data_IF_987243886848
#
_entry.id   IF_987243886848
#
_cell.length_a   1.000
_cell.length_b   1.000
_cell.length_c   1.000
_cell.angle_alpha   90.00
_cell.angle_beta   90.00
_cell.angle_gamma   90.00
#
_symmetry.space_group_name_H-M   'P 1'
#
loop_
_entity.id
_entity.type
_entity.pdbx_description
1 polymer ?
#
# COMPACT_ATOMS: atom_id res chain seq x y z
N UNK A 1 -9.04 -25.13 9.31
CA UNK A 1 -8.45 -24.80 7.67
C UNK A 1 -8.52 -23.67 7.27
N UNK A 2 -7.39 -23.29 7.80
CA UNK A 2 -6.78 -21.75 6.88
C UNK A 2 -6.21 -21.87 5.55
N UNK A 3 -7.60 -21.30 4.96
CA UNK A 3 -7.22 -21.15 3.34
C UNK A 3 -6.14 -20.30 2.99
N UNK A 4 -4.42 -20.90 2.96
CA UNK A 4 -4.00 -20.11 2.88
C UNK A 4 -3.47 -19.41 1.44
N UNK A 5 -4.05 -17.90 1.70
CA UNK A 5 -4.30 -17.28 0.45
C UNK A 5 -2.72 -16.89 -0.39
N UNK A 6 -2.67 -17.37 -1.09
CA UNK A 6 -1.89 -17.10 -2.32
C UNK A 6 -2.15 -15.82 -3.43
N UNK A 7 -1.18 -15.05 -3.16
CA UNK A 7 -1.76 -14.04 -4.02
C UNK A 7 -1.68 -14.58 -5.92
N UNK A 8 -1.50 -16.01 -5.98
CA UNK A 8 -1.17 -16.95 -7.40
C UNK A 8 -2.09 -17.60 -6.85
N UNK A 9 -3.06 -17.96 -7.55
CA UNK A 9 -3.46 -19.27 -7.02
C UNK A 9 -3.21 -20.41 -8.43
N UNK A 10 -2.20 -20.99 -7.11
CA UNK A 10 -1.52 -21.83 -8.04
C UNK A 10 -1.79 -23.47 -8.75
N UNK A 11 -3.60 -23.89 -8.18
CA UNK A 11 -4.26 -24.38 -8.72
C UNK A 11 -4.85 -23.85 -10.29
N UNK A 12 -4.96 -22.58 -9.96
CA UNK A 12 -5.19 -22.55 -11.16
C UNK A 12 -3.94 -21.98 -12.37
N UNK A 13 -3.03 -21.61 -12.25
CA UNK A 13 -1.84 -21.76 -12.49
C UNK A 13 -1.62 -23.06 -12.86
N UNK A 14 -1.65 -24.36 -12.39
CA UNK A 14 -1.39 -25.18 -13.18
C UNK A 14 -1.84 -25.72 -13.95
N UNK A 15 -3.48 -25.61 -13.77
CA UNK A 15 -4.44 -25.86 -14.56
C UNK A 15 -4.02 -24.82 -16.11
N UNK A 16 -4.00 -23.49 -16.25
CA UNK A 16 -3.74 -23.36 -17.53
C UNK A 16 -2.42 -23.64 -17.95
N UNK A 17 -1.20 -24.31 -17.28
CA UNK A 17 -0.25 -24.84 -17.83
C UNK A 17 -0.59 -26.32 -18.30
N UNK A 18 -1.40 -26.85 -18.02
CA UNK A 18 -1.47 -28.21 -18.58
C UNK A 18 -2.79 -28.14 -19.62
N UNK A 19 -3.51 -27.03 -19.69
CA UNK A 19 -4.49 -27.00 -20.95
C UNK A 19 -3.57 -26.06 -22.39
N UNK A 20 -2.62 -25.15 -21.57
CA UNK A 20 -1.93 -24.34 -22.63
C UNK A 20 -0.89 -24.95 -24.02
N UNK A 21 -0.16 -24.37 -24.83
CA UNK A 21 0.47 -24.88 -25.57
C UNK A 21 1.70 -25.66 -24.94
N UNK A 22 2.21 -26.56 -25.56
CA UNK A 22 3.81 -27.24 -25.35
C UNK A 22 3.95 -28.78 -25.23
N UNK A 23 5.37 -29.03 -25.01
CA UNK A 23 5.20 -30.23 -25.37
C UNK A 23 4.79 -31.19 -23.96
N UNK A 24 4.92 -32.25 -23.72
CA UNK A 24 4.45 -32.63 -22.25
C UNK A 24 5.43 -33.01 -21.45
N UNK A 25 7.07 -32.55 -21.84
CA UNK A 25 7.83 -32.16 -20.95
C UNK A 25 7.87 -31.48 -20.86
N UNK A 26 7.41 -30.30 -21.34
CA UNK A 26 7.81 -28.75 -20.31
C UNK A 26 6.72 -28.63 -19.77
N UNK A 27 5.43 -29.20 -20.15
CA UNK A 27 4.56 -29.03 -19.11
C UNK A 27 4.60 -29.49 -18.02
N UNK A 28 5.17 -30.52 -17.69
CA UNK A 28 5.46 -31.84 -16.47
C UNK A 28 6.57 -30.73 -15.98
N UNK A 29 7.91 -30.06 -16.14
CA UNK A 29 8.68 -28.93 -15.32
C UNK A 29 8.11 -27.86 -15.15
N UNK A 30 6.93 -27.43 -15.99
CA UNK A 30 6.59 -26.05 -15.18
C UNK A 30 5.99 -26.88 -14.07
N UNK A 31 5.39 -27.71 -13.97
CA UNK A 31 3.94 -28.08 -13.20
C UNK A 31 4.86 -28.68 -11.69
N UNK A 32 5.72 -28.80 -11.74
CA UNK A 32 7.07 -29.63 -10.82
C UNK A 32 7.81 -28.20 -10.28
N UNK A 33 8.12 -27.42 -11.04
CA UNK A 33 8.44 -25.80 -10.68
C UNK A 33 7.34 -24.93 -9.94
N UNK A 34 6.42 -25.42 -10.12
CA UNK A 34 5.49 -24.25 -9.19
C UNK A 34 4.54 -25.23 -8.58
N UNK A 35 4.54 -26.53 -8.10
CA UNK A 35 4.45 -27.08 -7.12
C UNK A 35 5.35 -27.19 -5.92
N UNK A 36 6.85 -26.98 -6.22
CA UNK A 36 7.52 -27.08 -5.75
C UNK A 36 8.50 -25.40 -5.27
N UNK A 37 7.69 -24.37 -5.38
CA UNK A 37 8.03 -22.84 -5.35
C UNK A 37 7.62 -22.85 -4.03
N UNK A 38 8.76 -22.20 -3.35
CA UNK A 38 7.97 -21.48 -1.76
C UNK A 38 7.03 -20.52 -2.11
N UNK A 39 6.47 -20.84 -0.81
CA UNK A 39 4.47 -19.97 -0.52
C UNK A 39 5.08 -18.93 -0.36
N UNK A 40 5.24 -17.41 -1.01
CA UNK A 40 5.04 -16.66 0.02
C UNK A 40 3.46 -15.75 0.64
N UNK A 41 3.46 -15.83 1.88
CA UNK A 41 2.56 -14.83 2.20
C UNK A 41 2.37 -13.43 2.11
N UNK A 42 1.47 -13.16 0.77
CA UNK A 42 2.23 -11.56 0.56
C UNK A 42 -0.06 -11.59 0.57
N UNK A 43 -0.19 -10.03 1.54
CA UNK A 43 -1.21 -9.51 0.96
C UNK A 43 -1.53 -8.44 0.44
N UNK A 44 -2.78 -8.04 -0.31
CA UNK A 44 -2.90 -6.97 -1.15
C UNK A 44 -2.29 -6.03 -0.56
N UNK A 45 -1.75 -4.80 -1.48
CA UNK A 45 -1.26 -3.42 -0.83
C UNK A 45 -2.27 -2.96 -0.43
N UNK A 46 -2.29 -2.72 0.71
CA UNK A 46 -3.39 -1.74 1.05
C UNK A 46 -3.38 -0.27 1.30
N UNK A 47 -3.83 0.57 0.75
CA UNK A 47 -3.74 2.06 -0.16
C UNK A 47 -4.60 2.93 1.53
N UNK A 48 -3.29 3.58 1.20
CA UNK A 48 -3.91 4.68 2.80
C UNK A 48 -4.16 6.05 2.64
N UNK A 49 -4.15 6.73 3.02
CA UNK A 49 -3.83 8.38 3.20
C UNK A 49 -3.12 9.15 4.38
N UNK A 50 -2.54 9.86 4.09
CA UNK A 50 -1.75 10.38 5.29
C UNK A 50 -2.69 12.33 5.40
N UNK A 51 -3.59 11.62 6.67
CA UNK A 51 -4.15 12.69 7.73
C UNK A 51 -3.86 13.56 8.23
N UNK A 52 -4.04 15.22 7.53
CA UNK A 52 -3.69 16.29 8.63
C UNK A 52 -4.33 16.59 9.38
N UNK A 53 -3.71 17.21 11.00
CA UNK A 53 -3.88 17.47 12.32
C UNK A 53 -3.83 18.91 12.52
N UNK A 54 -3.90 19.84 12.22
CA UNK A 54 -3.80 21.02 12.33
C UNK A 54 -3.52 21.07 14.37
N UNK A 55 -2.05 22.03 14.66
CA UNK A 55 -2.09 22.04 15.93
C UNK A 55 -1.91 23.41 16.20
N UNK A 56 -2.26 23.85 17.12
CA UNK A 56 -1.31 25.26 17.74
C UNK A 56 -1.36 25.27 19.25
N UNK A 57 0.22 25.33 19.41
CA UNK A 57 0.25 25.45 20.72
C UNK A 57 1.19 27.19 21.20
N UNK A 58 0.24 27.56 22.35
CA UNK A 58 1.14 28.56 23.18
C UNK A 58 2.02 28.50 23.38
N UNK A 59 3.45 29.19 22.46
CA UNK A 59 4.79 29.45 22.95
C UNK A 59 4.92 30.77 24.15
N UNK A 60 4.16 31.65 24.02
CA UNK A 60 4.29 32.98 24.95
C UNK A 60 2.95 33.44 25.13
N UNK A 61 2.75 34.45 25.91
CA UNK A 61 1.13 34.79 26.22
C UNK A 61 0.87 36.13 24.48
N UNK A 62 1.31 36.34 23.81
CA UNK A 62 1.13 37.11 22.49
C UNK A 62 1.41 36.53 21.51
N UNK A 63 2.28 35.08 21.42
CA UNK A 63 2.45 34.47 20.14
C UNK A 63 1.98 32.66 20.26
N UNK A 64 1.49 32.14 19.05
CA UNK A 64 1.29 31.27 18.44
C UNK A 64 1.88 30.42 17.89
N UNK A 65 2.54 29.29 17.86
CA UNK A 65 2.94 28.54 16.67
C UNK A 65 2.25 27.11 16.52
N UNK A 66 1.45 27.43 15.46
CA UNK A 66 1.07 26.38 14.19
C UNK A 66 1.82 25.45 13.36
N UNK A 67 1.40 24.03 13.66
CA UNK A 67 2.14 22.89 13.04
C UNK A 67 1.01 22.20 12.62
N UNK A 68 1.43 21.23 11.62
CA UNK A 68 0.77 20.18 10.77
C UNK A 68 1.44 19.02 11.10
N UNK A 69 0.60 17.91 11.61
CA UNK A 69 1.09 16.71 12.06
C UNK A 69 0.47 15.71 10.87
N UNK A 70 0.88 14.86 10.21
CA UNK A 70 0.70 13.91 9.57
C UNK A 70 -0.05 12.70 10.25
N UNK A 71 -1.46 11.79 10.44
CA UNK A 71 -1.29 10.04 10.73
C UNK A 71 -1.85 9.64 9.55
N UNK A 72 -1.41 7.78 9.94
CA UNK A 72 -1.78 6.91 8.31
C UNK A 72 -3.44 6.72 9.19
N UNK A 73 -4.50 6.58 7.93
CA UNK A 73 -5.98 6.34 7.74
C UNK A 73 -5.76 5.07 8.24
N UNK A 74 -4.65 3.94 8.16
CA UNK A 74 -4.70 2.76 8.07
C UNK A 74 -4.71 2.30 9.79
N UNK A 75 -3.65 2.99 10.52
CA UNK A 75 -3.15 2.53 11.60
C UNK A 75 -3.28 3.68 12.39
N UNK A 76 -3.63 4.80 12.31
CA UNK A 76 -3.39 6.05 12.84
C UNK A 76 -1.95 6.40 13.51
N UNK A 77 -1.05 6.02 12.91
CA UNK A 77 0.29 5.93 13.74
C UNK A 77 0.75 7.68 12.93
N UNK A 78 1.52 8.04 13.71
CA UNK A 78 1.83 9.77 13.39
C UNK A 78 3.21 9.83 12.51
N UNK A 79 3.27 10.58 11.65
CA UNK A 79 4.51 10.36 10.63
C UNK A 79 5.16 11.75 11.45
N UNK A 80 6.84 11.42 12.08
CA UNK A 80 7.06 12.49 13.00
C UNK A 80 8.70 12.32 11.86
N UNK A 81 9.04 14.56 12.28
CA UNK A 81 9.75 14.69 11.45
C UNK A 81 9.66 14.70 9.62
N UNK A 82 8.62 14.27 9.14
CA UNK A 82 8.09 14.96 7.92
C UNK A 82 7.63 16.39 7.61
N UNK A 83 8.12 17.08 7.02
CA UNK A 83 7.51 18.02 6.64
C UNK A 83 6.28 17.75 5.11
N UNK A 84 6.75 16.98 4.40
CA UNK A 84 5.87 16.81 3.43
C UNK A 84 5.35 15.71 3.39
N UNK A 85 3.94 15.10 3.53
CA UNK A 85 3.71 13.80 3.46
C UNK A 85 4.16 12.86 2.12
N UNK A 86 4.74 13.65 0.89
CA UNK A 86 5.34 12.88 -0.47
C UNK A 86 6.49 11.82 0.12
N UNK A 87 7.32 12.61 1.16
CA UNK A 87 8.74 12.09 1.48
C UNK A 87 8.42 11.17 2.07
N UNK A 88 7.38 10.82 2.16
CA UNK A 88 7.08 9.21 3.34
C UNK A 88 5.84 8.44 2.22
N UNK A 89 6.32 7.59 1.07
CA UNK A 89 5.36 7.28 0.51
C UNK A 89 4.31 6.13 0.93
N UNK A 90 4.84 5.16 2.33
CA UNK A 90 4.46 4.14 2.36
C UNK A 90 4.55 4.57 4.21
N UNK A 91 3.37 3.83 5.19
CA UNK A 91 3.48 4.11 6.60
C UNK A 91 4.62 2.72 6.83
N UNK A 92 4.91 2.95 8.34
CA UNK A 92 5.42 1.34 9.08
C UNK A 92 4.08 0.29 8.85
N UNK A 93 3.26 0.36 8.79
CA UNK A 93 2.03 -0.60 8.93
C UNK A 93 2.01 -1.19 7.34
N UNK A 94 2.61 -1.10 6.51
CA UNK A 94 3.10 -1.65 4.90
C UNK A 94 1.49 -0.85 4.04
N UNK A 95 1.41 -0.04 4.49
CA UNK A 95 0.17 0.70 3.77
C UNK A 95 0.81 1.57 2.39
N UNK A 96 0.78 1.63 1.20
CA UNK A 96 1.33 2.70 0.33
C UNK A 96 0.30 4.28 0.68
N UNK A 97 0.59 5.13 1.00
CA UNK A 97 0.04 6.55 0.99
C UNK A 97 -0.16 7.04 -0.19
N UNK A 98 -1.49 7.43 -0.64
CA UNK A 98 -2.08 7.76 -1.97
C UNK A 98 -1.95 9.33 -1.31
N UNK A 99 -1.03 10.27 -2.18
CA UNK A 99 -1.18 11.48 -2.13
C UNK A 99 -2.91 12.17 -2.29
N UNK A 100 -3.16 13.08 -1.74
CA UNK A 100 -4.43 13.44 -1.89
C UNK A 100 -4.16 14.45 -3.58
N UNK A 101 -4.85 14.13 -4.46
CA UNK A 101 -4.77 14.29 -5.46
C UNK A 101 -4.53 16.30 -5.26
N UNK A 102 -3.88 16.85 -6.07
CA UNK A 102 -3.92 18.35 -5.70
C UNK A 102 -5.32 18.89 -6.36
N UNK A 103 -6.74 19.05 -5.54
CA UNK A 103 -8.08 19.56 -5.45
C UNK A 103 -7.99 20.64 -6.48
N UNK A 104 -8.11 20.88 -7.76
CA UNK A 104 -7.96 21.72 -9.14
C UNK A 104 -9.08 22.94 -8.41
N UNK A 105 -8.51 24.23 -8.03
CA UNK A 105 -9.26 25.16 -7.30
C UNK A 105 -9.68 26.01 -8.87
N UNK A 106 -10.85 25.53 -8.94
CA UNK A 106 -11.43 25.99 -10.02
C UNK A 106 -12.05 27.46 -9.14
N UNK A 107 -11.01 28.31 -9.88
CA UNK A 107 -11.25 29.79 -9.61
C UNK A 107 -12.43 30.74 -10.82
N UNK A 108 -13.80 30.12 -10.53
CA UNK A 108 -14.10 31.24 -11.54
C UNK A 108 -14.88 31.69 -10.85
N UNK A 109 -14.18 33.13 -11.14
CA UNK A 109 -14.46 34.82 -10.09
C UNK A 109 -15.24 35.20 -11.60
N UNK A 110 -16.62 35.52 -11.00
CA UNK A 110 -17.60 36.12 -11.32
C UNK A 110 -17.18 37.96 -11.36
#
# INVERSE_FOLDING_TARGET
MEDNMRLIDADALSKSIKDGDGTPIQKFFADVCVAGAPTVDAAPVVHGLWLPEHHKDKVSQTEYHSYIWYHCSECGRRLIGCRNPQEAPYCHCGAKMDLRGEDNDGSEKA
#
